data_IF_808458071444
#
_entry.id   IF_808458071444
#
_cell.length_a   1.000
_cell.length_b   1.000
_cell.length_c   1.000
_cell.angle_alpha   90.00
_cell.angle_beta   90.00
_cell.angle_gamma   90.00
#
_symmetry.space_group_name_H-M   'P 1'
#
loop_
_entity.id
_entity.type
_entity.pdbx_description
1 polymer ?
#
# COMPACT_ATOMS: atom_id res chain seq x y z
N UNK A 1 -43.86 -33.07 -20.67
CA UNK A 1 -43.70 -32.16 -19.70
C UNK A 1 -43.06 -32.97 -18.91
N UNK A 2 -41.69 -31.48 -18.32
CA UNK A 2 -41.15 -31.82 -17.19
C UNK A 2 -41.40 -32.11 -15.51
N UNK A 3 -40.46 -33.06 -14.79
CA UNK A 3 -41.31 -33.78 -14.06
C UNK A 3 -40.91 -32.65 -12.70
N UNK A 4 -41.72 -33.04 -11.67
CA UNK A 4 -42.14 -33.01 -9.93
C UNK A 4 -40.28 -32.25 -9.43
N UNK A 5 -40.89 -30.99 -9.01
CA UNK A 5 -39.56 -30.54 -7.87
C UNK A 5 -40.50 -31.18 -6.60
N UNK A 6 -39.08 -31.85 -5.85
CA UNK A 6 -38.94 -32.36 -4.77
C UNK A 6 -37.99 -31.52 -3.70
N UNK A 7 -38.71 -30.74 -2.71
CA UNK A 7 -37.98 -29.62 -1.87
C UNK A 7 -38.13 -30.99 -0.70
N UNK A 8 -36.36 -31.12 -0.32
CA UNK A 8 -36.67 -31.76 1.19
C UNK A 8 -35.24 -30.63 1.93
N UNK A 9 -35.53 -30.39 2.70
CA UNK A 9 -34.66 -29.62 3.90
C UNK A 9 -34.41 -30.21 4.90
N UNK A 10 -33.03 -31.08 5.64
CA UNK A 10 -32.82 -31.73 6.74
C UNK A 10 -31.93 -31.54 7.60
N UNK A 11 -32.06 -30.40 8.50
CA UNK A 11 -31.19 -29.96 9.76
C UNK A 11 -31.47 -31.30 10.63
N UNK A 12 -29.92 -31.91 10.78
CA UNK A 12 -29.45 -32.56 11.75
C UNK A 12 -28.98 -31.74 12.55
N UNK A 13 -28.96 -30.97 13.33
CA UNK A 13 -27.75 -30.93 14.90
C UNK A 13 -27.60 -32.52 15.76
N UNK A 14 -26.56 -32.80 15.61
CA UNK A 14 -26.25 -34.41 16.65
C UNK A 14 -25.17 -33.56 17.72
N UNK A 15 -25.21 -32.84 18.87
CA UNK A 15 -24.64 -32.82 19.58
C UNK A 15 -24.55 -34.42 20.13
N UNK A 16 -23.52 -34.60 20.90
CA UNK A 16 -23.05 -36.03 21.43
C UNK A 16 -22.30 -35.57 22.64
N UNK A 17 -22.61 -35.00 23.64
CA UNK A 17 -22.00 -35.09 25.23
C UNK A 17 -21.94 -36.31 25.84
N UNK A 18 -20.60 -36.66 25.87
CA UNK A 18 -20.53 -37.83 26.42
C UNK A 18 -19.36 -37.68 27.78
N UNK A 19 -19.92 -37.90 28.91
CA UNK A 19 -19.05 -37.11 29.90
C UNK A 19 -18.82 -39.16 30.59
N UNK A 20 -16.84 -38.83 30.87
CA UNK A 20 -16.23 -40.14 31.29
C UNK A 20 -15.39 -39.69 32.54
N UNK A 21 -15.87 -40.42 33.71
CA UNK A 21 -15.13 -40.43 34.84
C UNK A 21 -13.80 -40.41 35.08
N UNK A 22 -13.58 -39.84 35.78
CA UNK A 22 -12.24 -40.06 36.67
C UNK A 22 -11.46 -41.19 36.81
N UNK A 23 -10.36 -41.34 36.68
CA UNK A 23 -9.42 -42.06 37.22
C UNK A 23 -7.75 -41.76 37.10
N UNK A 24 -7.64 -41.10 38.71
CA UNK A 24 -6.17 -40.39 39.26
C UNK A 24 -5.07 -41.19 39.16
N UNK A 25 -3.78 -41.34 38.69
CA UNK A 25 -3.05 -41.43 39.15
C UNK A 25 -1.50 -40.00 39.07
N UNK A 26 -0.99 -40.18 40.43
CA UNK A 26 0.18 -38.58 40.35
C UNK A 26 1.26 -38.58 39.29
N UNK A 27 1.79 -37.09 39.38
CA UNK A 27 2.89 -36.19 39.24
C UNK A 27 3.83 -36.52 38.51
N UNK A 28 4.95 -35.86 38.04
CA UNK A 28 4.91 -34.64 38.20
C UNK A 28 5.62 -33.75 36.79
N UNK A 29 5.27 -32.34 36.67
CA UNK A 29 6.10 -31.53 36.02
C UNK A 29 5.92 -31.39 34.44
N UNK A 30 5.24 -30.62 34.02
CA UNK A 30 5.62 -29.53 32.85
C UNK A 30 4.43 -28.58 32.86
N UNK A 31 5.05 -27.03 33.09
CA UNK A 31 4.38 -26.03 32.63
C UNK A 31 4.75 -25.76 31.40
N UNK A 32 3.93 -25.67 30.19
CA UNK A 32 3.42 -24.98 29.41
C UNK A 32 1.98 -24.00 29.44
N UNK A 33 1.91 -22.60 29.92
CA UNK A 33 1.48 -22.03 29.30
C UNK A 33 1.19 -21.85 27.99
N UNK A 34 0.09 -22.18 27.51
CA UNK A 34 0.18 -21.70 26.10
C UNK A 34 -0.47 -20.27 25.76
N UNK A 35 0.48 -19.36 25.55
CA UNK A 35 0.29 -18.00 25.38
C UNK A 35 -0.13 -18.56 23.76
N UNK A 36 -1.44 -18.33 23.71
CA UNK A 36 -2.66 -18.37 22.77
C UNK A 36 -1.76 -16.64 22.12
N UNK A 37 -0.98 -17.03 21.39
CA UNK A 37 -0.82 -15.55 20.87
C UNK A 37 -1.78 -14.97 20.16
N UNK A 38 -2.83 -14.58 20.33
CA UNK A 38 -3.43 -13.88 19.13
C UNK A 38 -2.75 -13.35 18.00
N UNK A 39 -2.49 -13.42 17.10
CA UNK A 39 -2.09 -12.65 15.81
C UNK A 39 -3.00 -11.57 16.18
N UNK A 40 -2.84 -10.48 16.63
CA UNK A 40 -3.51 -9.33 16.09
C UNK A 40 -3.22 -8.99 14.73
N UNK A 41 -4.12 -9.58 13.97
CA UNK A 41 -4.71 -8.75 12.73
C UNK A 41 -4.69 -7.59 12.93
N UNK A 42 -3.42 -6.88 13.26
CA UNK A 42 -3.89 -5.27 13.14
C UNK A 42 -5.24 -4.56 12.15
N UNK A 43 -6.26 -4.26 12.82
CA UNK A 43 -6.54 -3.71 11.48
C UNK A 43 -6.15 -2.48 11.09
N UNK A 44 -5.78 -2.60 10.07
CA UNK A 44 -5.71 -0.87 9.91
C UNK A 44 -7.36 -0.14 9.64
N UNK A 45 -6.93 0.21 11.18
CA UNK A 45 -7.61 1.54 11.20
C UNK A 45 -7.76 2.68 10.06
N UNK A 46 -8.53 3.18 9.37
CA UNK A 46 -8.37 4.07 8.68
C UNK A 46 -7.91 5.49 9.09
N UNK A 47 -6.62 5.42 10.14
CA UNK A 47 -5.69 6.60 10.10
C UNK A 47 -5.23 7.26 9.34
N UNK A 48 -5.30 8.30 8.99
CA UNK A 48 -4.73 9.23 7.73
C UNK A 48 -3.39 9.19 8.07
N UNK A 49 -2.31 9.61 7.12
CA UNK A 49 -1.04 9.45 7.68
C UNK A 49 -0.37 11.16 8.05
N UNK A 50 0.31 11.07 8.96
CA UNK A 50 0.47 12.86 9.41
C UNK A 50 1.96 13.28 9.13
N UNK A 51 2.67 12.27 8.25
CA UNK A 51 3.99 12.12 8.20
C UNK A 51 3.40 12.50 6.19
N UNK A 52 4.52 12.72 5.32
CA UNK A 52 4.70 12.89 3.60
C UNK A 52 5.90 12.25 3.19
N UNK A 53 5.72 11.03 2.09
CA UNK A 53 7.17 10.96 1.56
C UNK A 53 7.91 12.00 1.38
N UNK A 54 9.51 11.58 1.61
CA UNK A 54 10.95 12.62 1.45
C UNK A 54 10.96 12.18 -0.36
N UNK A 55 11.54 13.11 -1.02
CA UNK A 55 12.35 13.06 -2.61
C UNK A 55 13.38 13.58 -2.62
N UNK A 56 14.52 12.96 -2.77
CA UNK A 56 15.80 13.59 -2.77
C UNK A 56 16.50 13.45 -4.41
N UNK A 57 17.16 14.62 -4.89
CA UNK A 57 17.91 14.14 -5.94
C UNK A 57 19.75 13.90 -5.19
N UNK A 58 20.42 12.77 -5.56
CA UNK A 58 21.36 12.01 -5.31
C UNK A 58 22.38 12.58 -6.38
N UNK A 59 23.34 13.19 -6.43
CA UNK A 59 23.98 13.59 -7.48
C UNK A 59 25.26 12.64 -7.94
N UNK A 60 24.89 12.19 -9.21
CA UNK A 60 26.18 11.45 -9.20
C UNK A 60 27.62 11.11 -9.25
N UNK A 61 27.89 12.72 -9.42
CA UNK A 61 29.76 12.88 -9.28
C UNK A 61 30.04 12.87 -7.69
N UNK A 62 29.38 13.43 -7.09
CA UNK A 62 29.54 13.13 -5.64
C UNK A 62 29.15 12.81 -4.18
N UNK A 63 27.86 12.41 -4.72
CA UNK A 63 26.73 11.67 -4.27
C UNK A 63 26.01 12.48 -3.22
N UNK A 64 26.03 13.69 -3.14
CA UNK A 64 25.62 14.59 -2.42
C UNK A 64 23.51 14.15 -2.81
N UNK A 65 22.92 14.44 -1.35
CA UNK A 65 21.75 14.26 -1.59
C UNK A 65 20.90 15.27 -1.27
N UNK A 66 19.62 16.34 -2.43
CA UNK A 66 19.52 17.67 -1.62
C UNK A 66 17.67 17.19 -1.99
N UNK A 67 17.03 18.28 -1.77
CA UNK A 67 15.28 18.27 -1.91
C UNK A 67 15.32 18.13 -3.41
N UNK A 68 14.15 18.00 -3.50
CA UNK A 68 14.00 17.42 -5.32
C UNK A 68 12.62 18.58 -5.35
N UNK A 69 12.21 19.06 -6.37
CA UNK A 69 10.94 19.97 -6.38
C UNK A 69 9.80 19.01 -6.63
N UNK A 70 8.79 18.64 -6.06
CA UNK A 70 7.74 18.48 -6.18
C UNK A 70 6.27 18.68 -5.45
N UNK A 71 5.17 17.90 -5.57
CA UNK A 71 3.94 17.99 -5.07
C UNK A 71 3.20 16.84 -4.41
N UNK A 72 3.01 16.96 -3.27
CA UNK A 72 2.50 16.03 -2.46
C UNK A 72 0.90 16.30 -2.55
N UNK A 73 0.30 15.14 -2.74
CA UNK A 73 -1.51 15.64 -2.47
C UNK A 73 -2.25 14.78 -1.99
N UNK A 74 -2.61 14.59 -0.79
CA UNK A 74 -3.53 13.89 -0.97
C UNK A 74 -5.16 13.94 -1.55
N UNK A 75 -5.45 13.00 -1.93
CA UNK A 75 -6.25 13.07 -2.81
C UNK A 75 -7.66 12.42 -2.17
N UNK A 76 -7.83 11.32 -1.31
CA UNK A 76 -8.73 11.23 -0.80
C UNK A 76 -8.55 10.17 0.54
N UNK A 77 -9.52 9.57 1.85
CA UNK A 77 -9.58 9.35 3.00
C UNK A 77 -10.44 8.73 3.24
N UNK A 78 -11.35 7.39 3.53
CA UNK A 78 -12.28 7.30 4.24
C UNK A 78 -13.53 7.52 3.16
N UNK A 79 -13.55 7.73 2.15
CA UNK A 79 -14.86 7.64 1.24
C UNK A 79 -15.46 6.54 0.47
N UNK A 80 -16.20 6.27 0.18
CA UNK A 80 -17.58 4.92 -0.14
C UNK A 80 -17.26 5.56 -1.67
N UNK A 81 -16.60 6.46 -2.19
CA UNK A 81 -16.56 7.13 -3.59
C UNK A 81 -15.26 6.01 -4.36
N UNK A 82 -15.66 5.04 -5.33
CA UNK A 82 -14.31 4.63 -5.71
C UNK A 82 -13.87 4.70 -7.24
N UNK A 83 -14.20 6.22 -6.98
CA UNK A 83 -13.79 6.58 -8.70
C UNK A 83 -13.67 8.29 -8.38
N UNK A 84 -13.04 8.47 -7.94
CA UNK A 84 -12.36 9.97 -7.31
C UNK A 84 -11.09 9.94 -8.69
N UNK A 85 -11.62 10.88 -9.73
CA UNK A 85 -10.38 11.02 -11.14
C UNK A 85 -9.26 12.12 -10.40
N UNK A 86 -8.41 11.68 -10.63
CA UNK A 86 -7.35 12.95 -10.01
C UNK A 86 -6.49 13.68 -11.59
N UNK A 87 -6.77 14.78 -11.47
CA UNK A 87 -5.91 15.71 -12.69
C UNK A 87 -4.26 15.85 -12.14
N UNK A 88 -3.55 15.72 -12.93
CA UNK A 88 -2.11 15.56 -12.50
C UNK A 88 -1.96 17.84 -12.56
N UNK A 89 -1.36 18.01 -11.81
CA UNK A 89 -0.82 19.64 -11.49
C UNK A 89 0.09 19.77 -12.21
N UNK A 90 0.43 21.02 -13.21
CA UNK A 90 1.30 21.53 -13.14
C UNK A 90 2.38 21.53 -12.40
N UNK A 91 4.36 21.18 -12.33
CA UNK A 91 5.10 21.18 -11.68
C UNK A 91 5.90 21.70 -12.51
N UNK A 92 6.81 22.73 -11.71
CA UNK A 92 8.23 23.05 -11.88
C UNK A 92 9.06 22.20 -11.85
N UNK A 93 10.13 21.97 -13.06
CA UNK A 93 10.50 21.21 -13.22
C UNK A 93 11.96 21.53 -12.94
N UNK A 94 12.37 20.33 -12.05
CA UNK A 94 13.84 20.33 -11.02
C UNK A 94 15.08 20.10 -12.60
N UNK A 95 15.95 20.64 -11.79
CA UNK A 95 17.04 20.00 -12.48
C UNK A 95 17.75 18.88 -12.50
N UNK A 96 17.63 18.27 -13.29
CA UNK A 96 18.82 16.56 -13.34
C UNK A 96 20.16 16.59 -14.14
N UNK A 97 20.76 16.07 -13.77
CA UNK A 97 21.82 15.17 -15.13
C UNK A 97 21.63 13.91 -14.98
N UNK A 98 22.21 13.19 -16.38
CA UNK A 98 22.14 11.72 -16.74
C UNK A 98 23.16 11.22 -15.66
N UNK A 99 22.87 10.35 -15.21
CA UNK A 99 23.26 9.47 -14.52
C UNK A 99 23.16 9.83 -12.84
N UNK A 100 22.63 10.88 -12.14
CA UNK A 100 21.80 11.63 -11.03
C UNK A 100 20.76 10.41 -10.89
N UNK A 101 20.20 10.66 -9.88
CA UNK A 101 19.01 9.45 -8.98
C UNK A 101 18.27 10.24 -8.08
N UNK A 102 16.75 9.87 -8.33
CA UNK A 102 15.99 10.43 -7.72
C UNK A 102 15.56 9.53 -6.83
N UNK A 103 15.60 9.66 -5.40
CA UNK A 103 15.64 8.97 -4.32
C UNK A 103 13.69 9.26 -3.78
N UNK A 104 13.24 8.11 -3.46
CA UNK A 104 11.43 8.46 -2.99
C UNK A 104 11.59 7.67 -2.10
N UNK A 105 11.68 7.82 -0.40
CA UNK A 105 11.50 7.49 0.72
C UNK A 105 9.74 7.64 1.71
N UNK A 106 9.13 6.38 1.73
CA UNK A 106 7.97 6.52 2.13
C UNK A 106 7.96 5.60 3.48
N UNK A 107 8.90 5.23 4.18
CA UNK A 107 9.52 4.77 5.52
C UNK A 107 8.70 5.36 6.88
N UNK A 108 8.41 6.50 6.39
CA UNK A 108 7.56 7.65 7.93
C UNK A 108 6.10 7.58 7.33
N UNK A 109 5.82 7.14 6.27
CA UNK A 109 4.38 7.12 6.20
C UNK A 109 3.89 5.96 7.14
N UNK A 110 2.66 6.30 8.08
CA UNK A 110 1.74 5.68 9.04
C UNK A 110 0.71 6.08 9.31
N UNK A 111 -0.22 4.82 8.93
CA UNK A 111 -0.08 3.34 8.30
C UNK A 111 0.58 3.74 6.98
N UNK A 112 1.64 2.25 7.00
CA UNK A 112 2.22 1.82 5.37
C UNK A 112 0.75 1.74 4.48
N UNK A 113 1.81 2.52 2.94
CA UNK A 113 0.40 2.28 2.10
C UNK A 113 0.67 0.95 2.07
N UNK A 114 -0.69 0.24 1.58
CA UNK A 114 -0.54 -1.23 0.94
C UNK A 114 -0.17 -1.16 -0.51
N UNK A 115 -0.40 -0.60 -1.17
CA UNK A 115 -0.01 -0.36 -2.95
C UNK A 115 0.67 1.01 -3.24
N UNK A 116 2.02 0.35 -3.97
CA UNK A 116 2.37 1.69 -4.37
C UNK A 116 2.81 1.48 -6.32
N UNK A 117 2.29 2.63 -6.47
CA UNK A 117 2.74 2.43 -7.97
C UNK A 117 3.46 3.61 -8.62
N UNK A 118 4.48 3.57 -9.68
CA UNK A 118 5.14 5.16 -10.82
C UNK A 118 4.29 4.70 -11.53
N UNK A 119 3.80 6.07 -12.04
CA UNK A 119 2.88 6.89 -13.15
C UNK A 119 3.53 7.51 -14.39
N UNK A 120 3.74 7.33 -15.23
CA UNK A 120 4.63 8.51 -16.12
C UNK A 120 3.49 8.86 -16.73
N UNK A 121 3.65 10.35 -16.34
CA UNK A 121 2.33 11.44 -17.06
C UNK A 121 2.54 12.13 -18.26
N UNK A 122 1.57 11.85 -19.10
CA UNK A 122 1.55 12.17 -20.49
C UNK A 122 1.16 14.13 -20.39
N UNK A 123 0.36 14.18 -20.10
CA UNK A 123 -0.57 15.53 -19.42
C UNK A 123 -1.08 15.48 -18.27
N UNK A 124 -1.97 16.64 -18.08
CA UNK A 124 -3.12 16.54 -16.75
C UNK A 124 -3.79 15.77 -16.14
N UNK A 125 -4.11 14.83 -17.55
CA UNK A 125 -5.40 13.88 -17.54
C UNK A 125 -4.75 12.53 -18.07
N UNK A 126 -3.60 12.67 -18.22
CA UNK A 126 -3.21 11.21 -19.50
C UNK A 126 -2.41 10.55 -18.87
N UNK A 127 -2.33 9.25 -18.97
CA UNK A 127 -1.09 8.20 -17.79
C UNK A 127 -0.39 7.47 -19.27
N UNK A 128 0.45 7.43 -19.31
CA UNK A 128 1.84 6.99 -20.45
C UNK A 128 1.39 5.52 -20.53
N UNK A 129 2.24 5.21 -18.64
CA UNK A 129 2.56 4.07 -18.00
C UNK A 129 2.42 3.86 -16.70
N UNK A 130 2.04 2.70 -16.02
CA UNK A 130 2.24 2.31 -14.35
C UNK A 130 2.68 1.16 -14.05
N UNK A 131 3.38 1.16 -13.47
CA UNK A 131 3.88 0.57 -12.83
C UNK A 131 4.23 -0.26 -11.43
N UNK A 132 3.67 -0.85 -10.60
CA UNK A 132 3.97 -1.71 -9.25
C UNK A 132 5.07 -1.52 -8.99
N UNK A 133 5.81 -0.83 -7.31
CA UNK A 133 6.97 -0.48 -6.71
C UNK A 133 7.29 -0.93 -5.38
N UNK A 134 5.69 -1.86 -4.64
CA UNK A 134 5.65 -2.21 -3.62
C UNK A 134 6.98 -3.27 -2.55
N UNK A 135 7.86 -3.34 -3.38
CA UNK A 135 8.56 -4.22 -2.72
C UNK A 135 9.52 -3.72 -1.78
N UNK A 136 9.61 -2.44 -1.57
CA UNK A 136 10.30 -1.83 -0.42
C UNK A 136 9.75 -0.59 0.09
N UNK A 137 10.18 -0.01 1.02
CA UNK A 137 9.89 1.84 1.53
C UNK A 137 10.50 2.30 0.57
N UNK A 138 11.15 2.60 -0.22
CA UNK A 138 11.63 3.60 -0.96
C UNK A 138 11.96 2.58 -2.68
N UNK A 139 12.14 3.79 -3.46
CA UNK A 139 12.11 3.71 -5.07
C UNK A 139 13.71 4.40 -5.76
N UNK A 140 14.33 4.16 -5.84
CA UNK A 140 15.66 4.91 -6.74
C UNK A 140 15.62 4.68 -7.70
N UNK A 141 15.00 6.11 -9.15
CA UNK A 141 15.28 6.25 -10.46
C UNK A 141 16.08 6.61 -10.68
N UNK A 142 16.80 5.95 -11.58
CA UNK A 142 18.65 6.70 -12.46
C UNK A 142 17.67 7.43 -13.39
N UNK A 143 18.28 8.61 -13.83
CA UNK A 143 18.08 9.47 -14.58
C UNK A 143 18.91 9.37 -16.08
N UNK A 144 18.58 8.58 -17.04
CA UNK A 144 19.41 8.57 -18.17
C UNK A 144 18.01 9.85 -19.50
N UNK A 145 18.67 9.69 -20.52
CA UNK A 145 18.76 10.60 -21.52
C UNK A 145 16.94 10.53 -22.34
N UNK A 146 16.97 9.53 -22.01
CA UNK A 146 15.13 9.07 -21.88
C UNK A 146 14.13 9.58 -21.17
N UNK A 147 14.44 10.20 -19.90
CA UNK A 147 13.89 10.42 -18.46
C UNK A 147 13.70 11.52 -18.49
N UNK A 148 14.77 12.46 -19.42
CA UNK A 148 14.64 14.08 -19.30
C UNK A 148 13.15 14.53 -19.73
N UNK A 149 12.94 15.72 -19.61
CA UNK A 149 11.39 16.30 -19.93
C UNK A 149 10.32 15.66 -19.15
N UNK A 150 10.34 14.61 -18.66
CA UNK A 150 9.37 13.58 -18.48
C UNK A 150 8.71 14.13 -16.79
N UNK A 151 7.43 13.86 -16.67
CA UNK A 151 6.73 14.34 -15.65
C UNK A 151 5.97 12.85 -15.07
N UNK A 152 6.78 12.42 -13.86
CA UNK A 152 6.22 11.47 -13.10
C UNK A 152 5.03 11.82 -12.15
N UNK A 153 4.23 10.84 -10.95
CA UNK A 153 3.27 10.39 -10.02
C UNK A 153 3.92 9.24 -9.53
N UNK A 154 4.07 9.12 -7.85
CA UNK A 154 3.92 8.23 -7.36
C UNK A 154 2.67 7.90 -6.70
N UNK A 155 1.40 6.79 -6.91
CA UNK A 155 0.52 6.87 -6.49
C UNK A 155 0.72 6.23 -5.11
N UNK A 156 0.28 6.35 -3.78
CA UNK A 156 0.35 5.49 -2.63
C UNK A 156 -1.30 5.24 -3.00
N UNK A 157 -1.65 3.74 -2.01
CA UNK A 157 -2.73 3.39 -1.75
C UNK A 157 -3.09 2.38 -0.61
N UNK A 158 -4.61 2.81 0.12
CA UNK A 158 -4.28 2.31 1.40
C UNK A 158 -5.49 1.35 0.96
N UNK A 159 -5.56 0.04 1.44
CA UNK A 159 -6.78 -0.87 1.08
C UNK A 159 -7.14 -1.21 2.17
N UNK A 160 -8.19 -1.76 2.67
CA UNK A 160 -9.16 -2.46 3.94
C UNK A 160 -9.67 -3.42 2.99
N UNK A 161 -8.74 -4.75 2.99
CA UNK A 161 -9.50 -5.66 2.09
C UNK A 161 -9.15 -5.90 0.90
N UNK A 162 -10.65 -4.99 0.05
CA UNK A 162 -10.33 -5.08 -1.69
C UNK A 162 -11.02 -3.32 -1.72
N UNK A 163 -11.29 -2.73 -0.07
CA UNK A 163 -11.48 -1.60 -1.20
C UNK A 163 -10.47 -0.44 -0.38
N UNK A 164 -10.53 0.44 -1.16
CA UNK A 164 -9.95 1.40 -1.33
C UNK A 164 -9.78 2.56 -0.82
N UNK A 165 -9.45 2.52 0.54
CA UNK A 165 -9.74 3.82 1.67
C UNK A 165 -9.21 5.03 1.89
N UNK A 166 -7.61 4.62 0.66
CA UNK A 166 -6.87 6.33 1.11
C UNK A 166 -6.23 6.36 -0.51
N UNK A 167 -6.06 7.21 -1.06
CA UNK A 167 -4.94 7.72 -2.20
C UNK A 167 -4.50 8.94 -1.82
N UNK A 168 -3.16 8.78 -1.86
CA UNK A 168 -2.20 10.51 -2.12
C UNK A 168 -1.34 10.53 -3.52
N UNK A 169 -0.90 11.07 -3.91
CA UNK A 169 0.10 11.54 -4.89
C UNK A 169 1.04 12.04 -4.83
N UNK A 170 2.26 11.68 -5.29
CA UNK A 170 3.76 12.68 -5.06
C UNK A 170 4.02 12.66 -6.48
N UNK A 171 4.06 14.07 -6.92
CA UNK A 171 3.88 14.11 -8.57
C UNK A 171 5.44 15.42 -8.35
N UNK A 172 6.06 15.09 -9.35
CA UNK A 172 7.71 15.90 -9.73
C UNK A 172 8.27 15.63 -10.94
N UNK A 173 8.89 16.11 -11.61
CA UNK A 173 9.00 16.42 -13.09
C UNK A 173 10.76 17.04 -13.13
N UNK A 174 11.18 16.21 -14.26
CA UNK A 174 12.88 16.30 -14.63
C UNK A 174 12.44 17.45 -15.83
N UNK A 175 14.10 18.08 -15.80
CA UNK A 175 14.17 19.44 -16.85
C UNK A 175 15.47 18.15 -17.47
#
# INVERSE_FOLDING_TARGET
MKKHIDRILILSSMVILSACSDSEKASPNKISTEESTMQSSEEISAIRPEEVPSIKLVNAKDGLSTGFDSVYEEVFWDTTENDITYNFPEIHSGDVEVGDNILIDWSMLNPKPTEVSLIEVKNDSEKVNERSIMKSTSINIGIDEAEIGKQYAVQFSWKKREELIGKSMLNFKFE
#
